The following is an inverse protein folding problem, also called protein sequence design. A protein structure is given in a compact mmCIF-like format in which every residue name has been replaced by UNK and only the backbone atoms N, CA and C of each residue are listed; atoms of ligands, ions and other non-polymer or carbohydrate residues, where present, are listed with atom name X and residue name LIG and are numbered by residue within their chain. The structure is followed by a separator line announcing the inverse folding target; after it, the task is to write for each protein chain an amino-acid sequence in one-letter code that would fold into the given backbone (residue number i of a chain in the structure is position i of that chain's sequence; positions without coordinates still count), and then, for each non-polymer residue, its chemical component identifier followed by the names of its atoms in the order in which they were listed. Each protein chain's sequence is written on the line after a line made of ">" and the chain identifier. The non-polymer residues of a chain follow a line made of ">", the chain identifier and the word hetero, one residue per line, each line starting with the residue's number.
data_IF_393182890933
#
_entry.id   IF_393182890933
#
_cell.length_a   1.000
_cell.length_b   1.000
_cell.length_c   1.000
_cell.angle_alpha   90.00
_cell.angle_beta   90.00
_cell.angle_gamma   90.00
#
_symmetry.space_group_name_H-M   'P 1'
#
loop_
_entity.id
_entity.type
_entity.pdbx_description
1 polymer ?
#
# COMPACT_ATOMS: atom_id res chain seq x y z
N UNK A 1 -2.77 2.48 -7.10
CA UNK A 1 -3.83 3.08 -7.58
C UNK A 1 -3.92 4.39 -7.61
N UNK A 2 -4.54 5.19 -9.38
CA UNK A 2 -4.73 6.40 -9.94
C UNK A 2 -6.02 6.53 -10.39
N UNK A 3 -6.32 7.82 -10.43
CA UNK A 3 -7.72 9.02 -10.92
C UNK A 3 -7.42 8.49 -12.42
N UNK A 4 -8.13 8.23 -12.98
CA UNK A 4 -8.20 8.02 -14.77
C UNK A 4 -8.62 9.43 -15.11
N UNK A 5 -7.95 10.20 -16.12
CA UNK A 5 -8.16 11.31 -16.36
C UNK A 5 -9.31 11.59 -17.51
N UNK A 6 -10.20 12.48 -16.68
CA UNK A 6 -11.27 12.75 -16.87
C UNK A 6 -12.32 12.27 -16.15
N UNK A 7 -12.42 10.60 -15.74
CA UNK A 7 -13.55 10.32 -15.39
C UNK A 7 -13.20 10.22 -13.41
N UNK A 8 -12.02 10.95 -13.60
CA UNK A 8 -11.36 10.16 -11.92
C UNK A 8 -11.74 9.04 -11.30
N UNK A 9 -12.65 8.40 -12.22
CA UNK A 9 -12.67 7.08 -11.55
C UNK A 9 -10.85 6.01 -10.87
N UNK A 10 -10.81 5.44 -10.00
CA UNK A 10 -10.11 4.72 -9.42
C UNK A 10 -9.60 3.45 -10.58
N UNK A 11 -8.38 3.10 -10.79
CA UNK A 11 -7.80 1.91 -12.05
C UNK A 11 -6.45 1.58 -10.45
N UNK A 12 -6.56 0.28 -10.36
CA UNK A 12 -5.82 -0.61 -10.02
C UNK A 12 -4.50 -0.23 -11.19
N UNK A 13 -3.53 0.15 -11.11
CA UNK A 13 -2.40 0.13 -11.34
C UNK A 13 -0.98 -0.51 -10.97
N UNK A 14 -1.37 -0.76 -9.71
CA UNK A 14 0.48 -1.38 -9.03
C UNK A 14 -0.71 -2.54 -7.98
N UNK A 15 0.32 -3.21 -7.83
CA UNK A 15 -0.25 -4.65 -6.38
C UNK A 15 0.54 -4.44 -6.05
N UNK A 16 0.90 -5.08 -4.50
CA UNK A 16 2.09 -5.40 -3.99
C UNK A 16 2.42 -7.14 -3.94
N UNK A 17 3.66 -7.16 -3.85
CA UNK A 17 3.85 -8.65 -3.91
C UNK A 17 3.15 -9.47 -3.05
N UNK A 18 2.40 -10.74 -3.55
CA UNK A 18 1.77 -11.63 -2.98
C UNK A 18 0.21 -11.18 -2.94
N UNK A 19 -0.34 -10.14 -3.30
CA UNK A 19 -1.57 -9.78 -3.40
C UNK A 19 -2.02 -10.09 -4.75
N UNK A 20 -3.04 -10.51 -4.81
CA UNK A 20 -3.81 -11.20 -6.36
C UNK A 20 -5.03 -10.41 -6.60
N UNK A 21 -4.99 -9.94 -7.99
CA UNK A 21 -6.49 -8.99 -8.59
C UNK A 21 -7.60 -9.41 -7.42
N UNK A 22 -7.77 -11.12 -7.11
CA UNK A 22 -9.30 -11.53 -6.76
C UNK A 22 -9.38 -11.08 -5.32
N UNK A 23 -8.44 -11.01 -4.74
CA UNK A 23 -8.33 -10.64 -3.25
C UNK A 23 -8.61 -8.99 -3.53
N UNK A 24 -8.20 -8.30 -4.06
CA UNK A 24 -8.61 -6.32 -4.39
C UNK A 24 -9.96 -6.47 -4.90
N UNK A 25 -10.35 -7.96 -5.38
CA UNK A 25 -11.97 -7.72 -5.78
C UNK A 25 -12.82 -7.71 -4.79
N UNK A 26 -12.17 -9.11 -4.03
CA UNK A 26 -13.01 -9.80 -3.02
C UNK A 26 -13.11 -8.60 -1.58
N UNK A 27 -11.86 -7.38 -1.67
CA UNK A 27 -11.85 -6.93 -0.41
C UNK A 27 -12.57 -6.07 -1.20
N UNK A 28 -13.26 -4.95 -2.35
CA UNK A 28 -13.91 -3.94 -2.36
C UNK A 28 -15.22 -3.85 -2.48
N UNK A 29 -16.01 -2.83 -2.00
CA UNK A 29 -17.50 -3.02 -2.22
C UNK A 29 -17.86 -2.32 -3.51
N UNK A 30 -17.23 -2.52 -4.54
CA UNK A 30 -17.75 -1.98 -5.85
C UNK A 30 -16.67 -2.52 -6.70
N UNK A 31 -17.73 -2.24 -8.38
CA UNK A 31 -16.80 -2.82 -9.02
C UNK A 31 -15.33 -2.05 -9.51
N UNK A 32 -14.25 -2.47 -9.46
CA UNK A 32 -12.94 -2.20 -9.26
C UNK A 32 -12.13 -2.37 -11.04
N UNK A 33 -11.67 -1.59 -11.69
CA UNK A 33 -11.33 -1.57 -12.62
C UNK A 33 -9.73 -1.54 -12.15
N UNK A 34 -9.25 -2.30 -13.62
CA UNK A 34 -7.42 -2.79 -13.28
C UNK A 34 -6.74 -1.81 -14.85
N UNK A 35 -5.33 -1.77 -14.72
CA UNK A 35 -5.14 -1.13 -15.95
C UNK A 35 -4.46 -2.34 -16.26
N UNK A 36 -4.24 -2.01 -18.11
CA UNK A 36 -3.82 -2.96 -19.02
C UNK A 36 -2.98 -3.87 -18.44
N UNK A 37 -1.73 -3.12 -18.20
CA UNK A 37 -0.20 -3.52 -17.24
C UNK A 37 -0.44 -3.07 -15.86
N UNK A 38 -0.87 -4.27 -14.88
CA UNK A 38 -0.55 -4.14 -13.55
C UNK A 38 0.86 -4.42 -12.97
N UNK A 39 1.66 -3.74 -12.55
CA UNK A 39 3.05 -3.58 -12.10
C UNK A 39 2.74 -4.06 -10.55
N UNK A 40 4.05 -4.77 -10.20
CA UNK A 40 4.14 -5.05 -8.63
C UNK A 40 5.12 -3.60 -7.95
N UNK A 41 4.50 -3.24 -6.64
CA UNK A 41 5.21 -2.15 -6.23
C UNK A 41 7.29 -2.82 -5.59
N UNK A 42 7.70 -1.83 -5.62
CA UNK A 42 9.18 -2.27 -5.58
C UNK A 42 9.27 -2.67 -3.92
N UNK A 43 10.40 -3.69 -3.34
CA UNK A 43 10.65 -4.22 -2.21
C UNK A 43 11.17 -2.59 -1.62
N UNK A 44 10.67 -2.56 -0.42
CA UNK A 44 11.57 -0.60 0.49
C UNK A 44 12.95 -1.44 0.90
N UNK A 45 13.51 -0.65 0.50
CA UNK A 45 15.47 -0.32 0.38
C UNK A 45 15.66 -0.80 2.01
N UNK A 46 16.79 -1.04 2.34
CA UNK A 46 17.61 -0.95 3.58
C UNK A 46 17.33 -0.07 4.35
N UNK A 47 17.75 1.19 3.69
CA UNK A 47 17.40 2.71 4.70
C UNK A 47 16.44 3.15 4.34
N UNK A 48 15.72 2.68 4.21
CA UNK A 48 13.90 3.02 3.88
C UNK A 48 13.45 2.07 5.31
N UNK A 49 13.89 0.80 5.76
CA UNK A 49 13.51 0.37 6.51
C UNK A 49 14.19 0.48 7.81
N UNK A 50 15.40 1.11 8.23
CA UNK A 50 15.84 0.96 8.97
C UNK A 50 15.15 2.56 9.53
N UNK A 51 14.64 3.43 8.74
CA UNK A 51 14.51 4.79 8.90
C UNK A 51 13.14 4.99 9.58
N UNK A 52 12.48 3.78 9.27
CA UNK A 52 10.93 4.02 9.33
C UNK A 52 10.71 2.98 10.95
N UNK A 53 11.68 1.85 11.05
CA UNK A 53 11.57 1.42 12.79
C UNK A 53 12.26 2.25 13.62
N UNK A 54 13.35 3.05 12.95
CA UNK A 54 13.65 3.95 14.00
C UNK A 54 12.42 5.22 14.41
N UNK A 55 11.83 5.51 13.37
CA UNK A 55 10.82 6.32 13.52
C UNK A 55 9.51 5.63 14.42
N UNK A 56 8.95 4.61 14.47
CA UNK A 56 8.19 3.67 14.86
C UNK A 56 8.42 3.58 16.58
N UNK A 57 9.76 3.43 17.04
CA UNK A 57 10.37 3.32 18.28
C UNK A 57 10.30 4.72 19.02
N UNK A 58 10.45 5.98 18.29
CA UNK A 58 10.57 6.95 18.81
C UNK A 58 9.24 7.53 19.11
N UNK A 59 7.99 6.84 18.31
CA UNK A 59 6.48 7.31 18.46
C UNK A 59 6.59 6.37 19.30
N UNK A 60 6.67 5.35 19.54
CA UNK A 60 6.33 3.95 20.74
C UNK A 60 6.36 4.81 22.06
N UNK A 61 8.19 5.37 21.96
CA UNK A 61 8.93 5.62 23.57
C UNK A 61 7.74 6.75 23.87
N UNK A 62 7.27 7.78 22.64
CA UNK A 62 6.98 9.01 23.54
C UNK A 62 5.41 8.69 23.40
N UNK A 63 4.49 7.79 23.26
CA UNK A 63 3.08 7.58 23.26
C UNK A 63 2.44 6.41 24.45
N UNK A 64 3.83 5.57 25.24
CA UNK A 64 3.57 4.40 25.97
C UNK A 64 3.09 3.15 24.60
N UNK A 65 3.27 3.65 23.59
CA UNK A 65 2.74 2.08 23.04
C UNK A 65 4.05 1.02 22.46
N UNK A 66 3.58 0.39 21.86
CA UNK A 66 4.96 -0.65 20.85
C UNK A 66 5.12 -0.27 19.43
N UNK A 67 6.03 0.05 19.07
CA UNK A 67 6.21 -0.04 18.07
C UNK A 67 5.38 -1.28 17.10
N UNK A 68 5.37 -0.85 16.16
CA UNK A 68 4.50 -1.27 14.95
C UNK A 68 3.25 -1.38 15.37
N UNK A 69 2.32 -1.04 16.62
CA UNK A 69 1.30 -1.55 16.74
C UNK A 69 0.00 -0.08 15.96
N UNK A 70 -0.30 -0.12 15.23
CA UNK A 70 -1.53 0.77 14.05
C UNK A 70 -2.47 0.18 14.67
#
# INVERSE_FOLDING_TARGET
>A
MEPEAGTNEFVVTTLHPGVTREQVIAATGWEIRFAEQVVYSEEPTDVELNALRELEARTAAAHGQVAGEA
#
